data_IF_322013763684
#
_entry.id   IF_322013763684
#
_cell.length_a   1.000
_cell.length_b   1.000
_cell.length_c   1.000
_cell.angle_alpha   90.00
_cell.angle_beta   90.00
_cell.angle_gamma   90.00
#
_symmetry.space_group_name_H-M   'P 1'
#
loop_
_entity.id
_entity.type
_entity.pdbx_description
1 polymer ?
#
# COMPACT_ATOMS: atom_id res chain seq x y z
N UNK A 1 -23.65 21.21 5.31
CA UNK A 1 -23.11 20.33 4.75
C UNK A 1 -23.17 18.84 4.78
N UNK A 2 -24.11 17.65 3.78
CA UNK A 2 -23.62 16.63 4.43
C UNK A 2 -22.53 15.99 4.65
N UNK A 3 -22.20 14.92 5.23
CA UNK A 3 -20.86 14.33 5.52
C UNK A 3 -20.56 14.11 4.18
N UNK A 4 -19.32 14.02 3.36
CA UNK A 4 -18.59 13.70 2.72
C UNK A 4 -18.21 11.92 2.52
N UNK A 5 -19.17 11.20 1.89
CA UNK A 5 -18.97 9.85 1.87
C UNK A 5 -17.19 9.30 1.27
N UNK A 6 -16.56 9.08 2.41
CA UNK A 6 -15.43 8.47 2.26
C UNK A 6 -14.88 7.49 1.95
N UNK A 7 -14.25 6.27 1.26
CA UNK A 7 -14.19 4.96 1.21
C UNK A 7 -12.90 4.61 0.55
N UNK A 8 -12.02 4.28 1.63
CA UNK A 8 -10.41 3.50 1.04
C UNK A 8 -10.59 1.98 0.76
N UNK A 9 -9.98 1.68 -0.49
CA UNK A 9 -9.91 0.21 -0.94
C UNK A 9 -8.75 -0.09 -1.18
N UNK A 10 -8.38 -1.11 -0.58
CA UNK A 10 -7.07 -1.47 -0.49
C UNK A 10 -7.12 -3.27 0.54
N UNK A 11 -5.77 -3.55 0.44
CA UNK A 11 -5.24 -4.69 1.20
C UNK A 11 -4.89 -4.20 2.46
N UNK A 12 -5.48 -4.43 3.97
CA UNK A 12 -4.62 -4.00 5.35
C UNK A 12 -3.33 -4.30 5.09
N UNK A 13 -2.34 -5.32 4.40
CA UNK A 13 -0.94 -5.19 4.55
C UNK A 13 -0.28 -4.59 3.67
N UNK A 14 -1.20 -3.49 2.73
CA UNK A 14 -0.34 -2.86 2.12
C UNK A 14 0.13 -1.99 2.43
N UNK A 15 1.22 -0.76 2.32
CA UNK A 15 2.11 -0.08 3.11
C UNK A 15 1.48 1.09 2.79
N UNK A 16 1.44 1.29 1.65
CA UNK A 16 0.88 2.34 0.46
C UNK A 16 -0.94 2.61 1.22
N UNK A 17 -1.72 1.50 1.30
CA UNK A 17 -2.95 1.70 1.80
C UNK A 17 -2.73 2.13 3.19
N UNK A 18 -2.10 1.76 3.97
CA UNK A 18 -2.05 1.65 5.17
C UNK A 18 -1.57 3.49 5.31
N UNK A 19 -0.53 4.21 5.07
CA UNK A 19 0.15 5.41 4.42
C UNK A 19 -1.39 6.34 4.37
N UNK A 20 -2.38 5.73 3.37
CA UNK A 20 -3.77 6.77 3.43
C UNK A 20 -4.55 6.75 4.51
N UNK A 21 -4.60 5.41 4.88
CA UNK A 21 -5.16 5.01 6.21
C UNK A 21 -5.11 6.16 7.33
N UNK A 22 -3.54 6.68 7.52
CA UNK A 22 -3.04 7.30 8.74
C UNK A 22 -3.19 8.63 8.43
N UNK A 23 -3.06 9.16 7.12
CA UNK A 23 -3.52 10.81 6.76
C UNK A 23 -4.90 10.61 7.27
N UNK A 24 -6.29 9.56 6.64
CA UNK A 24 -7.29 10.07 6.71
C UNK A 24 -7.71 10.44 8.53
N UNK A 25 -6.64 9.36 9.44
CA UNK A 25 -7.03 9.51 10.62
C UNK A 25 -6.66 10.64 11.17
N UNK A 26 -4.92 11.33 10.70
CA UNK A 26 -4.84 11.79 11.55
C UNK A 26 -5.55 13.45 10.80
N UNK A 27 -6.18 13.48 9.85
CA UNK A 27 -7.21 14.81 9.46
C UNK A 27 -8.33 14.40 10.25
N UNK A 28 -8.78 12.94 10.78
CA UNK A 28 -9.92 12.91 11.34
C UNK A 28 -11.25 13.13 11.19
N UNK A 29 -10.80 12.24 9.69
CA UNK A 29 -11.97 12.00 8.32
C UNK A 29 -12.20 11.06 8.78
N UNK A 30 -13.53 10.09 9.00
CA UNK A 30 -14.22 9.03 8.94
C UNK A 30 -14.18 8.29 7.57
N UNK A 31 -13.64 7.55 7.41
CA UNK A 31 -13.94 6.95 6.43
C UNK A 31 -14.63 5.32 6.33
N UNK A 32 -15.23 4.65 5.29
CA UNK A 32 -15.24 3.25 5.65
C UNK A 32 -13.83 2.18 4.61
N UNK A 33 -13.71 1.42 5.12
CA UNK A 33 -12.50 0.50 4.69
C UNK A 33 -13.12 -0.63 3.61
N UNK A 34 -12.66 -0.66 2.75
CA UNK A 34 -13.24 -2.16 1.36
C UNK A 34 -12.07 -2.46 1.21
N UNK A 35 -11.99 -3.53 1.85
CA UNK A 35 -10.83 -4.81 1.70
C UNK A 35 -11.40 -5.34 0.16
N UNK A 36 -10.03 -5.23 -1.12
CA UNK A 36 -9.84 -5.54 -2.03
C UNK A 36 -9.30 -7.02 -1.90
N UNK A 37 -9.87 -8.04 -2.59
CA UNK A 37 -9.23 -9.62 -3.29
C UNK A 37 -8.07 -9.66 -3.77
N UNK A 38 -6.79 -9.96 -3.08
CA UNK A 38 -5.75 -10.03 -3.64
C UNK A 38 -5.40 -10.90 -5.12
N UNK A 39 -6.53 -12.05 -4.73
CA UNK A 39 -6.69 -12.96 -6.17
C UNK A 39 -7.54 -12.29 -6.78
N UNK A 40 -8.34 -11.49 -6.68
CA UNK A 40 -9.69 -11.07 -7.79
C UNK A 40 -9.51 -9.88 -7.24
N UNK A 41 -8.91 -8.85 -7.71
CA UNK A 41 -8.85 -7.49 -7.82
C UNK A 41 -9.97 -6.78 -8.62
N UNK A 42 -10.17 -6.88 -9.68
CA UNK A 42 -10.76 -6.96 -10.13
C UNK A 42 -12.63 -6.47 -9.76
N UNK A 43 -12.85 -7.43 -8.99
CA UNK A 43 -14.19 -7.40 -8.19
C UNK A 43 -14.84 -6.59 -7.76
N UNK A 44 -13.69 -5.71 -7.00
CA UNK A 44 -13.66 -4.49 -6.19
C UNK A 44 -13.15 -3.57 -6.96
N UNK A 45 -12.32 -3.09 -8.20
CA UNK A 45 -11.63 -2.22 -8.82
C UNK A 45 -12.64 -2.36 -10.00
N UNK A 46 -12.83 -3.12 -10.41
CA UNK A 46 -13.27 -3.06 -11.65
C UNK A 46 -14.36 -1.82 -11.77
N UNK A 47 -14.48 -1.24 -11.11
CA UNK A 47 -15.74 -0.03 -11.76
C UNK A 47 -15.09 1.11 -11.36
N UNK A 48 -13.48 1.24 -11.23
CA UNK A 48 -12.59 2.03 -11.71
C UNK A 48 -11.40 1.92 -12.97
N UNK A 49 -11.80 2.87 -14.01
CA UNK A 49 -11.41 2.18 -15.39
C UNK A 49 -10.03 2.36 -15.09
N UNK A 50 -9.16 1.22 -15.92
CA UNK A 50 -7.99 1.51 -15.73
C UNK A 50 -7.38 0.90 -14.55
N UNK A 51 -7.95 0.81 -13.33
CA UNK A 51 -7.14 1.10 -12.47
C UNK A 51 -6.80 -0.90 -11.71
N UNK A 52 -6.01 -0.93 -11.58
CA UNK A 52 -5.47 -2.39 -10.99
C UNK A 52 -4.59 -2.17 -9.96
N UNK A 53 -4.43 -1.15 -9.26
CA UNK A 53 -3.20 -1.23 -8.22
C UNK A 53 -4.29 -0.71 -6.93
N UNK A 54 -3.76 -0.84 -5.37
CA UNK A 54 -4.30 -0.51 -4.77
C UNK A 54 -3.24 0.53 -3.68
N UNK A 55 -3.70 1.52 -2.99
CA UNK A 55 -5.02 2.05 -2.77
C UNK A 55 -5.79 2.93 -4.05
N UNK A 56 -7.19 2.53 -3.44
CA UNK A 56 -7.62 3.37 -4.12
C UNK A 56 -9.21 4.66 -3.11
N UNK A 57 -9.24 5.48 -3.30
CA UNK A 57 -9.95 6.21 -2.13
C UNK A 57 -10.73 7.08 -3.26
N UNK A 58 -11.83 6.82 -3.00
CA UNK A 58 -13.11 7.54 -3.26
C UNK A 58 -14.25 8.63 -2.14
N UNK A 59 -14.01 9.67 -2.88
CA UNK A 59 -14.71 11.02 -1.91
C UNK A 59 -16.21 11.30 -2.56
N UNK A 60 -17.05 11.17 -1.94
CA UNK A 60 -18.55 10.86 -2.70
C UNK A 60 -18.59 10.48 -4.56
N UNK A 61 -18.32 10.92 -5.50
CA UNK A 61 -18.58 10.75 -6.76
C UNK A 61 -17.73 10.02 -7.65
N UNK A 62 -16.66 11.03 -6.58
CA UNK A 62 -14.89 11.11 -7.48
C UNK A 62 -13.83 10.04 -6.79
N UNK A 63 -13.20 9.36 -7.43
CA UNK A 63 -11.89 8.91 -7.00
C UNK A 63 -10.39 8.63 -7.51
N UNK A 64 -9.63 8.89 -6.89
CA UNK A 64 -8.48 8.87 -7.68
C UNK A 64 -7.67 7.62 -6.66
N UNK A 65 -6.18 7.51 -7.31
CA UNK A 65 -5.53 6.47 -6.88
C UNK A 65 -4.32 6.53 -6.70
N UNK A 66 -3.42 5.76 -6.24
CA UNK A 66 -1.20 6.16 -5.76
C UNK A 66 -1.44 7.16 -4.74
N UNK A 67 -0.80 6.61 -3.34
CA UNK A 67 -1.04 7.11 -2.18
C UNK A 67 -0.36 8.43 -1.88
N UNK A 68 0.45 8.98 -3.02
CA UNK A 68 1.37 10.28 -2.99
C UNK A 68 -0.27 11.19 -3.18
N UNK A 69 0.00 10.75 -4.44
CA UNK A 69 -1.09 11.88 -5.45
C UNK A 69 -2.44 12.12 -3.99
N UNK A 70 -3.22 10.98 -3.38
CA UNK A 70 -4.05 10.57 -2.63
C UNK A 70 -3.79 11.63 -1.16
N UNK A 71 -2.54 11.71 -0.71
CA UNK A 71 -1.97 12.51 -0.22
C UNK A 71 -2.24 14.00 -0.20
N UNK A 72 -1.86 14.64 -1.18
CA UNK A 72 -2.26 15.58 -1.88
C UNK A 72 -3.56 16.17 -1.51
N UNK A 73 -4.44 15.37 -2.81
CA UNK A 73 -5.84 15.20 -2.86
C UNK A 73 -6.55 15.73 -1.40
N UNK A 74 -6.26 14.91 -0.59
CA UNK A 74 -6.50 14.99 0.78
C UNK A 74 -6.65 16.35 1.36
N UNK A 75 -5.41 17.25 1.23
CA UNK A 75 -4.99 18.26 1.65
C UNK A 75 -5.81 19.31 0.85
N UNK A 76 -6.30 19.21 -0.43
CA UNK A 76 -7.09 20.16 -1.52
C UNK A 76 -8.45 20.12 -1.05
N UNK A 77 -8.94 18.77 -0.39
CA UNK A 77 -10.50 18.76 -0.49
C UNK A 77 -10.65 18.81 1.60
N UNK A 78 -10.15 18.70 2.08
CA UNK A 78 -9.95 18.83 3.33
C UNK A 78 -8.69 19.48 4.30
N UNK A 79 -8.85 21.29 3.45
CA UNK A 79 -7.72 21.30 4.67
C UNK A 79 -7.34 21.89 5.58
N UNK A 80 -8.25 21.32 6.51
CA UNK A 80 -7.87 21.28 8.02
C UNK A 80 -6.89 20.33 8.07
N UNK A 81 -5.75 20.44 9.37
CA UNK A 81 -4.61 19.53 9.11
C UNK A 81 -4.05 19.22 7.95
N UNK A 82 -3.40 19.92 7.59
CA UNK A 82 -2.84 19.92 6.17
C UNK A 82 -1.66 18.35 6.37
N UNK A 83 -1.46 17.72 5.33
CA UNK A 83 -0.38 16.76 5.87
C UNK A 83 0.68 17.12 5.24
N UNK A 84 1.01 18.21 3.78
CA UNK A 84 2.26 18.67 3.35
C UNK A 84 2.92 19.81 4.50
N UNK A 85 1.72 19.77 5.55
CA UNK A 85 2.64 21.17 6.26
C UNK A 85 1.59 22.91 5.60
N UNK A 86 2.19 23.63 6.12
CA UNK A 86 2.00 24.64 6.21
C UNK A 86 2.53 25.86 5.45
N UNK A 87 3.60 25.64 5.51
CA UNK A 87 4.70 26.50 4.58
C UNK A 87 5.12 25.57 3.33
N UNK A 88 5.02 26.14 2.05
CA UNK A 88 5.39 25.25 1.00
C UNK A 88 7.20 24.52 1.18
N UNK A 89 8.27 25.27 2.03
CA UNK A 89 9.41 24.61 2.01
C UNK A 89 9.07 23.08 2.78
N UNK A 90 7.70 22.77 3.74
CA UNK A 90 7.76 21.89 4.75
C UNK A 90 7.03 21.01 3.46
N UNK A 91 6.54 21.25 2.24
CA UNK A 91 5.87 20.61 1.25
C UNK A 91 6.96 19.78 0.09
N UNK A 92 8.03 20.39 0.04
CA UNK A 92 8.82 20.07 -0.94
C UNK A 92 10.08 18.80 0.25
N UNK A 93 10.50 19.52 1.12
CA UNK A 93 10.90 18.41 2.20
C UNK A 93 10.23 17.35 2.18
N UNK A 94 8.45 17.08 2.60
CA UNK A 94 7.86 16.45 3.08
C UNK A 94 7.55 15.30 1.86
N UNK A 95 7.64 15.82 0.77
CA UNK A 95 7.43 15.04 -0.75
C UNK A 95 8.60 14.46 -1.13
N UNK A 96 9.49 15.41 -0.80
CA UNK A 96 11.14 14.45 -1.32
C UNK A 96 11.72 13.53 0.14
N UNK A 97 11.14 13.64 1.25
CA UNK A 97 10.98 12.42 2.28
C UNK A 97 10.30 11.26 1.93
N UNK A 98 9.07 11.60 1.18
CA UNK A 98 7.81 10.40 0.64
C UNK A 98 8.60 9.92 -0.57
N UNK A 99 8.89 10.15 -1.52
CA UNK A 99 10.02 9.63 -2.63
C UNK A 99 10.93 8.71 -1.96
N UNK A 100 11.88 9.60 -1.45
CA UNK A 100 12.96 8.85 -0.83
C UNK A 100 11.86 7.49 0.15
N UNK A 101 11.30 7.12 0.95
CA UNK A 101 10.79 6.41 1.62
C UNK A 101 10.18 5.20 0.62
N UNK A 102 9.39 5.61 -0.43
CA UNK A 102 9.11 4.89 -1.67
C UNK A 102 10.07 3.74 -2.44
N UNK A 103 11.13 5.22 -3.01
CA UNK A 103 12.38 3.91 -4.10
C UNK A 103 13.25 3.63 -3.32
N UNK A 104 13.74 3.73 -2.12
CA UNK A 104 14.95 3.00 -1.10
C UNK A 104 14.16 2.33 -0.29
N UNK A 105 13.37 2.76 0.49
CA UNK A 105 13.18 1.77 1.77
C UNK A 105 11.79 0.89 1.77
N UNK A 106 11.04 1.31 1.36
CA UNK A 106 10.14 0.58 0.81
C UNK A 106 10.91 -0.90 -0.04
N UNK A 107 11.03 -0.15 -1.23
CA UNK A 107 11.62 -0.87 -2.47
C UNK A 107 12.95 -2.58 -1.95
N UNK A 108 13.79 -1.50 -0.97
CA UNK A 108 14.68 -2.11 -0.16
C UNK A 108 14.36 -3.44 0.63
N UNK A 109 13.24 -3.00 1.15
CA UNK A 109 12.81 -4.03 1.86
C UNK A 109 12.00 -4.88 1.33
N UNK A 110 11.33 -4.69 0.35
CA UNK A 110 10.57 -5.97 -0.78
C UNK A 110 11.71 -6.55 -1.38
N UNK A 111 12.69 -5.79 -2.00
CA UNK A 111 13.59 -6.80 -2.70
C UNK A 111 14.40 -7.52 -1.63
N UNK A 112 14.63 -7.09 -0.30
CA UNK A 112 15.45 -8.21 0.96
C UNK A 112 14.27 -9.16 1.11
N UNK A 113 13.25 -8.79 1.32
CA UNK A 113 12.28 -10.26 1.48
C UNK A 113 11.72 -11.40 0.25
N UNK A 114 12.43 -10.89 -1.01
CA UNK A 114 12.01 -11.63 -1.99
C UNK A 114 13.28 -12.36 -2.19
N UNK A 115 14.73 -12.08 -1.62
CA UNK A 115 16.02 -12.64 -1.40
C UNK A 115 15.30 -14.21 -0.90
N UNK A 116 15.99 -15.43 -1.66
CA UNK A 116 16.06 -16.86 -1.22
C UNK A 116 16.39 -17.15 -0.07
N UNK A 117 17.46 -16.35 0.36
CA UNK A 117 18.28 -16.77 2.24
C UNK A 117 17.37 -15.66 3.06
N UNK A 118 15.84 -14.97 2.95
CA UNK A 118 15.48 -14.79 3.48
C UNK A 118 13.88 -15.80 3.42
N UNK A 119 13.87 -16.28 2.93
CA UNK A 119 12.32 -17.55 2.79
C UNK A 119 12.03 -18.21 3.83
N UNK A 120 12.65 -17.77 5.12
CA UNK A 120 11.70 -18.61 6.57
C UNK A 120 10.97 -17.02 6.78
N UNK A 121 11.45 -16.08 7.08
CA UNK A 121 10.71 -14.67 7.02
C UNK A 121 9.34 -14.57 6.28
N UNK A 122 9.61 -14.64 4.97
CA UNK A 122 8.81 -14.45 3.44
C UNK A 122 7.58 -15.86 3.92
N UNK A 123 7.73 -17.12 4.38
CA UNK A 123 7.15 -18.26 5.33
C UNK A 123 5.92 -17.39 6.50
N UNK A 124 6.62 -16.65 6.98
CA UNK A 124 6.21 -16.12 8.54
C UNK A 124 5.08 -15.02 7.57
N UNK A 125 5.90 -13.85 7.05
CA UNK A 125 5.18 -13.27 6.56
C UNK A 125 3.65 -13.71 6.22
N UNK A 126 4.12 -14.57 5.30
CA UNK A 126 2.89 -15.52 4.26
C UNK A 126 1.66 -15.64 5.13
N UNK A 127 2.12 -16.40 6.68
CA UNK A 127 1.12 -16.93 7.76
C UNK A 127 0.62 -15.16 8.40
N UNK A 128 0.78 -14.41 8.68
CA UNK A 128 0.88 -13.18 8.90
C UNK A 128 -0.46 -12.46 8.17
N UNK A 129 -0.07 -12.71 6.52
CA UNK A 129 -1.18 -11.86 5.41
C UNK A 129 -2.22 -12.88 5.58
N UNK A 130 -2.34 -13.86 5.68
CA UNK A 130 -3.22 -15.16 5.52
C UNK A 130 -4.20 -15.37 6.45
N UNK A 131 -3.98 -14.42 7.96
CA UNK A 131 -4.67 -14.71 9.03
C UNK A 131 -5.20 -13.41 9.30
N UNK A 132 -4.77 -12.07 8.90
CA UNK A 132 -5.36 -10.87 8.36
C UNK A 132 -6.13 -10.62 7.39
N UNK A 133 -6.21 -11.21 6.19
CA UNK A 133 -6.83 -11.52 5.39
C UNK A 133 -8.04 -12.48 5.77
N UNK A 134 -8.18 -13.07 6.60
CA UNK A 134 -9.09 -14.56 6.95
C UNK A 134 -9.47 -15.65 6.49
N UNK A 135 -8.32 -16.02 5.81
CA UNK A 135 -8.47 -17.31 4.96
C UNK A 135 -8.48 -18.35 5.84
N UNK A 136 -9.13 -19.55 5.35
CA UNK A 136 -9.79 -20.33 5.85
C UNK A 136 -8.12 -21.03 6.41
N UNK A 137 -8.24 -22.01 7.48
CA UNK A 137 -7.17 -22.52 8.12
C UNK A 137 -5.85 -24.10 6.87
N UNK A 138 -6.71 -24.15 6.12
CA UNK A 138 -6.45 -24.99 4.81
C UNK A 138 -5.22 -23.83 3.79
N UNK A 139 -6.44 -23.14 3.35
CA UNK A 139 -5.66 -21.98 2.62
C UNK A 139 -4.11 -21.12 3.44
N UNK A 140 -4.47 -20.88 4.62
CA UNK A 140 -3.11 -20.52 5.48
C UNK A 140 -2.02 -21.24 5.18
N UNK A 141 -1.80 -22.88 5.62
CA UNK A 141 -0.90 -23.45 5.42
C UNK A 141 -0.55 -24.11 4.21
N UNK A 142 -1.32 -23.64 2.86
CA UNK A 142 -0.85 -23.10 1.42
C UNK A 142 -0.03 -22.00 1.47
N UNK A 143 -0.76 -21.34 1.68
CA UNK A 143 -0.16 -19.77 1.41
C UNK A 143 1.40 -19.64 2.11
N UNK A 144 1.67 -20.28 3.31
CA UNK A 144 2.63 -20.48 4.15
C UNK A 144 4.08 -21.14 3.50
N UNK A 145 3.81 -22.11 2.61
CA UNK A 145 4.41 -22.79 1.82
C UNK A 145 4.80 -22.38 0.71
N UNK A 146 3.72 -22.10 -0.08
CA UNK A 146 3.69 -21.68 -1.37
C UNK A 146 4.24 -19.93 -1.54
N UNK A 147 4.68 -19.26 -0.52
CA UNK A 147 4.49 -17.70 -0.58
C UNK A 147 6.08 -17.27 -1.10
N UNK A 148 6.99 -18.16 -0.77
CA UNK A 148 8.35 -17.69 -0.98
C UNK A 148 8.56 -18.25 -2.49
N UNK A 149 8.14 -18.67 -3.12
CA UNK A 149 7.94 -19.43 -4.26
C UNK A 149 6.47 -17.81 -4.99
N UNK A 150 5.60 -17.59 -4.85
CA UNK A 150 4.35 -16.73 -4.51
C UNK A 150 5.42 -15.50 -5.32
N UNK A 151 6.29 -14.96 -3.82
CA UNK A 151 6.50 -13.74 -3.89
C UNK A 151 7.81 -13.38 -5.50
N UNK A 152 8.79 -14.62 -5.30
CA UNK A 152 9.83 -14.58 -6.57
C UNK A 152 9.25 -14.53 -7.67
N UNK A 153 7.70 -14.89 -8.42
CA UNK A 153 7.37 -15.30 -9.49
C UNK A 153 6.30 -14.16 -9.65
N UNK A 154 5.18 -13.62 -8.42
CA UNK A 154 4.89 -12.44 -8.49
C UNK A 154 5.67 -11.52 -9.52
N UNK A 155 5.17 -10.81 -10.42
CA UNK A 155 6.11 -9.35 -11.35
C UNK A 155 6.07 -8.69 -10.11
N UNK A 156 6.48 -8.66 -9.04
CA UNK A 156 6.77 -7.41 -8.45
C UNK A 156 8.27 -7.62 -8.04
N UNK A 157 8.72 -9.37 -7.89
CA UNK A 157 10.75 -9.34 -8.01
C UNK A 157 10.84 -8.98 -9.31
N UNK A 158 10.20 -9.09 -10.38
CA UNK A 158 10.52 -9.18 -11.87
C UNK A 158 10.42 -7.38 -11.74
N UNK A 159 9.74 -6.98 -11.47
CA UNK A 159 9.74 -5.29 -11.62
C UNK A 159 11.08 -4.70 -10.72
N UNK A 160 11.40 -4.98 -9.97
CA UNK A 160 12.60 -4.57 -8.56
C UNK A 160 13.52 -5.41 -8.23
N UNK A 161 13.83 -6.66 -8.89
CA UNK A 161 14.43 -7.66 -8.35
C UNK A 161 16.25 -7.62 -9.42
N UNK A 162 16.15 -6.98 -10.36
CA UNK A 162 17.09 -6.74 -11.12
C UNK A 162 18.54 -5.52 -11.16
N UNK A 163 17.69 -4.79 -10.36
CA UNK A 163 18.83 -3.72 -9.85
C UNK A 163 19.82 -4.00 -8.68
N UNK A 164 21.45 -4.12 -9.10
CA UNK A 164 22.40 -4.84 -8.89
C UNK A 164 22.51 -3.77 -7.43
N UNK A 165 22.84 -4.91 -6.53
CA UNK A 165 23.99 -4.15 -5.26
C UNK A 165 22.74 -3.69 -3.65
N UNK A 166 22.20 -4.51 -3.46
CA UNK A 166 21.44 -4.63 -2.44
C UNK A 166 21.74 -4.41 -1.00
N UNK A 167 23.53 -4.77 -0.65
CA UNK A 167 23.81 -4.53 0.42
C UNK A 167 24.37 -3.48 0.94
N UNK A 168 24.16 -2.42 0.33
CA UNK A 168 24.71 -0.71 0.45
C UNK A 168 23.39 0.00 0.53
N UNK A 169 22.26 -0.45 0.32
CA UNK A 169 21.06 0.34 0.46
C UNK A 169 20.20 0.77 1.76
N UNK A 170 20.72 -0.36 2.43
CA UNK A 170 20.42 -0.50 3.77
C UNK A 170 21.43 -0.94 4.93
N UNK A 171 22.59 -0.32 4.61
CA UNK A 171 23.68 -0.05 5.93
C UNK A 171 23.61 1.79 5.91
#
# INVERSE_FOLDING_TARGET
MPAKQVKLYGYATSPFVVKVGVFLKYKQIPFDFVPVNPVAPKKQLGKFPGQRQVPVLTIDDEWRADSTPLGIWLDEVFPERPILGEDPSDTDRILAMDQWVNDQLLMGAFRHAAQWDNRWDAIRNGWTLSTILHYSTSWRFFLRKAWPFIIQRVGFVRRFGDSVDQGETLR
#
